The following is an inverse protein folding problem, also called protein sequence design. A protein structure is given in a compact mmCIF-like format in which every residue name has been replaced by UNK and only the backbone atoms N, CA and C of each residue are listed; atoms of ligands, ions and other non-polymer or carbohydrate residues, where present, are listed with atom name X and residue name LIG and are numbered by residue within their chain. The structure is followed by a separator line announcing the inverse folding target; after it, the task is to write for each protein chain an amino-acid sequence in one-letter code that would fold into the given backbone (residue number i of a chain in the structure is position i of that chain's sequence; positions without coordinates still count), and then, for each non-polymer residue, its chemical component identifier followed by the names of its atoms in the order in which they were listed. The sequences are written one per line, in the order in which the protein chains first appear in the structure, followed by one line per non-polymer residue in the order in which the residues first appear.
data_IF_687334335190
#
_entry.id   IF_687334335190
#
_cell.length_a   1.000
_cell.length_b   1.000
_cell.length_c   1.000
_cell.angle_alpha   90.00
_cell.angle_beta   90.00
_cell.angle_gamma   90.00
#
_symmetry.space_group_name_H-M   'P 1'
#
loop_
_entity.id
_entity.type
_entity.pdbx_description
1 polymer ?
#
# COMPACT_ATOMS: atom_id res chain seq x y z
N UNK A 1 -14.48 -3.41 3.57
CA UNK A 1 -13.31 -3.02 3.63
C UNK A 1 -12.43 -2.90 4.29
N UNK A 2 -12.61 -2.97 5.73
CA UNK A 2 -11.81 -3.30 6.75
C UNK A 2 -10.83 -4.41 6.59
N UNK A 3 -11.96 -5.65 6.34
CA UNK A 3 -11.71 -7.61 5.93
C UNK A 3 -10.54 -7.32 4.69
N UNK A 4 -10.70 -6.77 3.86
CA UNK A 4 -9.78 -6.38 2.59
C UNK A 4 -8.47 -5.71 2.89
N UNK A 5 -8.67 -5.01 3.79
CA UNK A 5 -7.03 -4.46 4.10
C UNK A 5 -6.35 -5.11 5.46
N UNK A 6 -7.17 -5.69 6.11
CA UNK A 6 -6.83 -6.57 7.28
C UNK A 6 -5.97 -7.76 6.09
N UNK A 7 -6.34 -8.67 5.84
CA UNK A 7 -5.96 -9.89 5.10
C UNK A 7 -4.94 -9.31 3.68
N UNK A 8 -5.20 -8.37 3.24
CA UNK A 8 -3.78 -7.77 2.31
C UNK A 8 -2.84 -7.28 2.34
N UNK A 9 -2.78 -6.40 4.26
CA UNK A 9 -1.47 -6.53 4.80
C UNK A 9 -0.73 -7.87 5.25
N UNK A 10 -1.49 -8.48 5.75
CA UNK A 10 -1.08 -10.06 5.84
C UNK A 10 -0.60 -11.03 4.54
N UNK A 11 -1.28 -10.60 3.86
CA UNK A 11 -0.62 -11.12 2.25
C UNK A 11 0.82 -10.32 1.89
N UNK A 12 1.02 -8.99 2.63
CA UNK A 12 2.25 -8.21 2.41
C UNK A 12 3.34 -8.32 3.02
N UNK A 13 3.51 -9.00 4.57
CA UNK A 13 4.10 -9.42 5.07
C UNK A 13 5.51 -10.15 5.11
N UNK A 14 5.23 -11.48 4.11
CA UNK A 14 5.67 -12.30 3.81
C UNK A 14 6.73 -11.53 2.48
N UNK A 15 6.29 -10.65 1.57
CA UNK A 15 6.36 -10.17 0.61
C UNK A 15 7.70 -9.13 0.90
N UNK A 16 7.02 -8.28 1.89
CA UNK A 16 8.45 -7.41 2.37
C UNK A 16 9.65 -7.88 3.29
N UNK A 17 9.09 -9.05 3.88
CA UNK A 17 10.50 -9.65 4.21
C UNK A 17 11.51 -10.19 3.03
N UNK A 18 10.53 -10.53 1.81
CA UNK A 18 11.46 -10.98 0.57
C UNK A 18 12.25 -9.86 0.22
N UNK A 19 11.83 -8.75 0.04
CA UNK A 19 12.51 -7.74 -0.73
C UNK A 19 13.44 -7.54 -0.01
N UNK A 20 13.60 -7.36 1.98
CA UNK A 20 14.71 -7.31 2.78
C UNK A 20 15.84 -7.95 2.58
N UNK A 21 15.34 -9.42 2.39
CA UNK A 21 16.19 -10.48 2.52
C UNK A 21 17.17 -9.91 0.73
N UNK A 22 16.20 -10.05 -0.26
CA UNK A 22 16.53 -9.22 -1.64
C UNK A 22 17.64 -8.05 -1.47
N UNK A 23 17.61 -7.99 -0.89
CA UNK A 23 18.32 -6.65 -0.61
C UNK A 23 18.04 -5.50 -1.72
N UNK A 24 16.75 -5.92 -1.81
CA UNK A 24 15.47 -4.90 -2.66
C UNK A 24 14.95 -3.91 -2.04
N UNK A 25 15.40 -2.27 -2.09
CA UNK A 25 14.96 -1.18 -0.92
C UNK A 25 13.76 -0.94 -1.51
N UNK A 26 13.22 -1.17 -2.71
CA UNK A 26 11.67 -0.21 -3.01
C UNK A 26 11.00 -1.29 -3.77
N UNK A 27 9.29 -1.05 -2.75
CA UNK A 27 8.39 -1.87 -3.59
C UNK A 27 7.26 -1.09 -3.93
N UNK A 28 6.72 -0.91 -5.19
CA UNK A 28 5.81 0.08 -5.51
C UNK A 28 4.17 -0.83 -5.45
N UNK A 29 3.21 -0.93 -4.64
CA UNK A 29 1.84 -1.48 -4.45
C UNK A 29 0.36 -0.17 -5.27
N UNK A 30 0.07 -0.64 -6.52
CA UNK A 30 -0.74 0.22 -6.91
C UNK A 30 -2.42 -0.74 -6.73
N UNK A 31 -2.95 0.14 -6.00
CA UNK A 31 -4.42 -0.01 -6.04
C UNK A 31 -5.13 0.83 -6.93
N UNK A 32 -6.48 0.20 -7.69
CA UNK A 32 -7.00 0.50 -8.41
C UNK A 32 -8.35 0.16 -8.20
N UNK A 33 -9.39 1.34 -8.47
CA UNK A 33 -11.11 1.43 -8.46
C UNK A 33 -11.20 1.72 -9.87
N UNK A 34 -12.04 1.39 -10.22
CA UNK A 34 -12.78 1.95 -11.89
C UNK A 34 -12.36 3.29 -11.89
N UNK A 35 -13.13 4.68 -10.95
CA UNK A 35 -13.27 5.70 -11.23
C UNK A 35 -11.49 6.21 -10.83
N UNK A 36 -10.89 5.56 -9.80
CA UNK A 36 -9.47 6.13 -9.56
C UNK A 36 -9.33 7.08 -7.93
N UNK A 37 -10.29 7.10 -7.91
CA UNK A 37 -10.99 8.67 -6.42
C UNK A 37 -11.70 8.32 -5.40
N UNK A 38 -12.51 7.25 -5.17
CA UNK A 38 -12.69 6.54 -3.89
C UNK A 38 -12.11 5.99 -3.13
N UNK A 39 -12.60 4.33 -3.61
CA UNK A 39 -11.94 2.83 -3.03
C UNK A 39 -10.70 2.84 -3.39
N UNK A 40 -9.91 2.93 -4.54
CA UNK A 40 -8.18 3.44 -4.29
C UNK A 40 -7.63 4.21 -3.63
N UNK A 41 -8.26 5.11 -3.27
CA UNK A 41 -7.47 6.30 -2.46
C UNK A 41 -7.75 5.93 -1.44
N UNK A 42 -9.07 5.15 -0.85
CA UNK A 42 -9.12 5.01 0.80
C UNK A 42 -8.49 3.99 1.44
N UNK A 43 -8.46 2.75 0.29
CA UNK A 43 -7.40 1.51 0.30
C UNK A 43 -5.74 1.97 0.59
N UNK A 44 -5.43 2.71 -0.60
CA UNK A 44 -3.64 2.87 -0.55
C UNK A 44 -3.65 3.97 1.18
N UNK A 45 -4.56 4.93 1.74
CA UNK A 45 -4.47 5.81 2.28
C UNK A 45 -4.33 4.68 4.35
N UNK A 46 -5.10 3.59 4.16
CA UNK A 46 -5.15 2.97 5.16
C UNK A 46 -4.10 1.86 4.93
N UNK A 47 -3.55 1.18 3.87
CA UNK A 47 -2.40 0.00 3.99
C UNK A 47 -1.05 0.84 4.00
N UNK A 48 -1.01 2.20 4.05
CA UNK A 48 -0.02 3.34 4.19
C UNK A 48 0.15 3.54 5.73
N UNK A 49 -0.74 3.38 6.56
CA UNK A 49 -0.76 4.22 7.97
C UNK A 49 -0.17 2.98 8.57
N UNK A 50 -0.80 1.20 8.16
CA UNK A 50 -0.41 0.35 8.67
C UNK A 50 1.11 -0.10 8.19
N UNK A 51 1.44 -0.21 6.88
CA UNK A 51 2.42 -0.19 6.95
C UNK A 51 3.88 0.38 6.98
N UNK A 52 3.26 1.41 7.47
CA UNK A 52 4.79 2.70 7.90
C UNK A 52 4.42 2.34 9.84
N UNK A 53 3.43 1.13 10.00
CA UNK A 53 3.80 0.65 11.52
C UNK A 53 4.83 -0.50 11.77
N UNK A 54 5.28 -0.93 10.36
CA UNK A 54 6.54 -1.98 10.02
C UNK A 54 7.49 -1.33 10.62
N UNK A 55 8.81 -1.65 10.96
CA UNK A 55 10.28 -1.77 11.76
C UNK A 55 11.10 -1.10 10.56
N UNK A 56 11.71 -0.44 10.11
CA UNK A 56 12.55 -0.44 9.14
C UNK A 56 11.75 -0.12 7.90
N UNK A 57 10.46 0.15 7.70
CA UNK A 57 9.52 0.52 6.76
C UNK A 57 9.24 1.86 6.08
N UNK A 58 9.95 2.34 5.55
CA UNK A 58 9.50 3.54 5.29
C UNK A 58 7.96 4.09 3.84
N UNK A 59 7.14 5.05 3.79
CA UNK A 59 6.03 4.84 3.39
C UNK A 59 5.62 5.95 2.71
N UNK A 60 5.44 5.76 1.01
CA UNK A 60 5.18 7.24 0.51
C UNK A 60 4.03 6.91 -0.37
N UNK A 61 2.98 7.67 -0.46
CA UNK A 61 1.53 7.52 -0.72
C UNK A 61 1.28 8.40 -2.05
N UNK A 62 0.82 8.17 -3.57
CA UNK A 62 0.36 8.88 -4.55
C UNK A 62 -0.92 8.45 -5.23
N UNK A 63 -1.52 9.31 -5.25
CA UNK A 63 -2.73 9.42 -5.88
C UNK A 63 -3.05 9.81 -7.45
N UNK A 64 -2.73 8.80 -8.24
CA UNK A 64 -2.47 9.61 -9.66
C UNK A 64 -4.11 10.06 -10.11
N UNK A 65 -5.05 10.09 -9.96
CA UNK A 65 -6.20 10.48 -10.72
C UNK A 65 -6.98 11.67 -9.58
N UNK A 66 -6.17 11.62 -8.63
CA UNK A 66 -7.13 13.25 -7.46
C UNK A 66 -6.03 14.25 -8.41
N UNK A 67 -6.56 15.56 -8.05
CA UNK A 67 -6.54 16.74 -8.67
C UNK A 67 -5.87 16.92 -10.22
N UNK A 68 -6.65 15.98 -11.01
CA UNK A 68 -6.15 15.87 -12.15
C UNK A 68 -7.33 16.36 -13.48
N UNK A 69 -8.09 17.59 -12.73
CA UNK A 69 -9.15 18.62 -12.84
C UNK A 69 -9.05 19.92 -13.38
#
# INVERSE_FOLDING_TARGET
MKDFVDRYVLALEPVLDGYRTENKHYATIAVGCTGGKHRSVAVAVELSKRLAQYPRVTVTTSHRDLGRE
#
